data_IF_065325771650
#
_entry.id   IF_065325771650
#
_cell.length_a   1.000
_cell.length_b   1.000
_cell.length_c   1.000
_cell.angle_alpha   90.00
_cell.angle_beta   90.00
_cell.angle_gamma   90.00
#
_symmetry.space_group_name_H-M   'P 1'
#
loop_
_entity.id
_entity.type
_entity.pdbx_description
1 polymer ?
#
# COMPACT_ATOMS: atom_id res chain seq x y z
N UNK A 1 3.93 -56.84 -53.56
CA UNK A 1 4.04 -56.70 -51.62
C UNK A 1 4.88 -55.93 -50.90
N UNK A 2 6.03 -55.31 -50.93
CA UNK A 2 6.93 -54.34 -50.47
C UNK A 2 6.19 -52.42 -50.74
N UNK A 3 5.44 -52.51 -51.83
CA UNK A 3 4.52 -51.37 -51.77
C UNK A 3 3.85 -51.06 -50.78
N UNK A 4 3.05 -51.83 -50.64
CA UNK A 4 1.96 -51.89 -49.66
C UNK A 4 1.93 -51.98 -48.03
N UNK A 5 3.35 -52.66 -47.83
CA UNK A 5 3.86 -52.19 -46.39
C UNK A 5 4.22 -51.20 -46.14
N UNK A 6 4.53 -50.22 -47.14
CA UNK A 6 4.98 -48.99 -47.16
C UNK A 6 4.12 -47.62 -47.01
N UNK A 7 2.70 -48.36 -47.76
CA UNK A 7 1.47 -47.56 -47.48
C UNK A 7 0.85 -47.27 -46.11
N UNK A 8 0.66 -48.81 -45.56
CA UNK A 8 0.45 -49.08 -44.98
C UNK A 8 0.99 -48.64 -43.51
N UNK A 9 2.47 -48.53 -43.74
CA UNK A 9 3.37 -48.43 -42.37
C UNK A 9 3.51 -46.59 -42.22
N UNK A 10 2.96 -45.61 -43.64
CA UNK A 10 2.77 -44.57 -44.04
C UNK A 10 1.63 -43.96 -43.62
N UNK A 11 0.32 -44.72 -42.90
CA UNK A 11 -1.14 -44.59 -42.37
C UNK A 11 -0.95 -44.79 -41.01
N UNK A 12 -0.06 -45.78 -40.27
CA UNK A 12 -0.02 -46.30 -38.73
C UNK A 12 0.76 -44.98 -38.33
N UNK A 13 1.30 -43.96 -38.31
CA UNK A 13 1.62 -42.78 -37.79
C UNK A 13 0.79 -41.49 -37.60
N UNK A 14 -0.66 -41.81 -37.96
CA UNK A 14 -1.33 -40.63 -37.81
C UNK A 14 -1.57 -40.27 -36.81
N UNK A 15 -0.68 -40.11 -35.65
CA UNK A 15 -1.34 -39.70 -34.06
C UNK A 15 -3.07 -39.31 -34.72
N UNK A 16 -4.07 -39.11 -33.76
CA UNK A 16 -5.04 -38.79 -33.79
C UNK A 16 -4.68 -36.92 -33.53
N UNK A 17 -4.79 -36.12 -34.27
CA UNK A 17 -4.66 -34.84 -34.28
C UNK A 17 -5.80 -34.34 -32.75
N UNK A 18 -4.94 -34.45 -32.29
CA UNK A 18 -5.27 -33.69 -30.56
C UNK A 18 -5.82 -32.46 -30.86
N UNK A 19 -7.55 -32.46 -30.47
CA UNK A 19 -8.60 -31.61 -30.73
C UNK A 19 -8.84 -30.61 -29.52
N UNK A 20 -9.38 -29.53 -29.98
CA UNK A 20 -9.24 -28.47 -29.10
C UNK A 20 -9.64 -28.98 -27.75
N UNK A 21 -10.95 -29.67 -27.33
CA UNK A 21 -11.14 -30.24 -26.63
C UNK A 21 -10.61 -30.75 -25.19
N UNK A 22 -9.37 -31.95 -26.02
CA UNK A 22 -8.39 -32.20 -24.94
C UNK A 22 -7.68 -31.18 -24.58
N UNK A 23 -7.13 -30.31 -25.29
CA UNK A 23 -6.37 -28.79 -24.72
C UNK A 23 -7.31 -28.24 -23.82
N UNK A 24 -8.15 -28.07 -24.17
CA UNK A 24 -9.34 -27.47 -22.84
C UNK A 24 -9.29 -28.25 -21.56
N UNK A 25 -9.77 -29.47 -21.87
CA UNK A 25 -9.19 -30.36 -20.68
C UNK A 25 -7.85 -29.88 -20.05
N UNK A 26 -6.52 -30.33 -20.31
CA UNK A 26 -5.36 -29.90 -19.97
C UNK A 26 -5.38 -28.54 -19.30
N UNK A 27 -5.99 -27.83 -20.17
CA UNK A 27 -6.08 -26.16 -19.39
C UNK A 27 -6.93 -26.11 -17.90
N UNK A 28 -8.34 -26.82 -18.00
CA UNK A 28 -8.87 -26.76 -16.55
C UNK A 28 -8.32 -27.75 -15.53
N UNK A 29 -7.54 -28.48 -15.89
CA UNK A 29 -6.89 -28.96 -15.11
C UNK A 29 -5.43 -29.13 -14.57
N UNK A 30 -5.10 -28.11 -15.35
CA UNK A 30 -3.65 -27.10 -15.14
C UNK A 30 -2.60 -28.15 -15.13
N UNK A 31 -2.53 -28.99 -16.57
CA UNK A 31 -1.52 -29.63 -17.12
C UNK A 31 -1.02 -28.95 -18.01
N UNK A 32 -1.05 -27.75 -17.88
CA UNK A 32 -0.38 -26.79 -18.96
C UNK A 32 0.97 -27.49 -20.07
N UNK A 33 1.99 -27.49 -18.78
CA UNK A 33 3.09 -28.47 -19.39
C UNK A 33 2.95 -29.47 -20.71
N UNK A 34 1.72 -30.49 -20.57
CA UNK A 34 1.53 -31.31 -21.43
C UNK A 34 0.83 -30.92 -22.56
N UNK A 35 -0.35 -30.03 -22.47
CA UNK A 35 -0.61 -29.24 -23.61
C UNK A 35 0.32 -28.37 -24.07
N UNK A 36 1.46 -27.99 -23.67
CA UNK A 36 2.40 -27.59 -24.92
C UNK A 36 3.20 -28.45 -25.56
N UNK A 37 3.51 -29.69 -24.93
CA UNK A 37 3.89 -30.87 -25.53
C UNK A 37 2.95 -31.30 -26.72
N UNK A 38 1.74 -30.98 -26.14
CA UNK A 38 1.20 -31.79 -27.69
C UNK A 38 0.60 -30.66 -28.97
N UNK A 39 0.72 -29.48 -28.19
CA UNK A 39 0.96 -28.20 -29.71
C UNK A 39 2.62 -28.35 -30.71
N UNK A 40 3.78 -28.95 -29.99
CA UNK A 40 4.64 -29.25 -30.24
C UNK A 40 4.66 -30.10 -31.12
N UNK A 41 3.21 -31.05 -30.94
CA UNK A 41 3.75 -32.39 -31.66
C UNK A 41 2.34 -32.01 -32.37
N UNK A 42 2.02 -30.51 -33.34
CA UNK A 42 0.90 -30.16 -34.02
C UNK A 42 -0.62 -30.43 -33.59
N UNK A 43 -1.26 -30.53 -32.51
CA UNK A 43 -2.07 -30.19 -32.08
C UNK A 43 -2.78 -29.26 -32.36
N UNK A 44 -4.21 -29.27 -32.50
CA UNK A 44 -4.72 -27.58 -33.13
C UNK A 44 -5.50 -27.15 -31.99
N UNK A 45 -5.58 -26.11 -31.56
CA UNK A 45 -6.00 -24.99 -30.77
C UNK A 45 -7.02 -24.31 -31.73
N UNK A 46 -8.51 -24.28 -30.73
CA UNK A 46 -9.33 -22.76 -30.91
C UNK A 46 -9.13 -21.81 -29.92
N UNK A 47 -9.71 -20.45 -30.32
CA UNK A 47 -9.65 -19.45 -29.56
C UNK A 47 -9.80 -20.32 -27.66
N UNK A 48 -11.30 -20.74 -27.73
CA UNK A 48 -11.67 -21.33 -26.46
C UNK A 48 -10.48 -22.15 -25.62
N UNK A 49 -9.46 -23.06 -26.73
CA UNK A 49 -8.68 -24.01 -25.97
C UNK A 49 -7.44 -22.99 -25.65
N UNK A 50 -7.01 -21.78 -26.70
CA UNK A 50 -5.79 -20.83 -26.18
C UNK A 50 -6.63 -20.10 -24.92
N UNK A 51 -7.87 -19.50 -24.81
CA UNK A 51 -8.08 -18.47 -23.56
C UNK A 51 -8.27 -20.22 -22.34
N UNK A 52 -8.29 -20.73 -22.41
CA UNK A 52 -8.21 -21.81 -21.20
C UNK A 52 -7.14 -21.99 -20.70
N UNK A 53 -5.93 -22.27 -21.53
CA UNK A 53 -4.65 -22.50 -21.99
C UNK A 53 -3.77 -21.14 -20.72
N UNK A 54 -4.18 -20.24 -21.83
CA UNK A 54 -3.49 -19.23 -20.86
C UNK A 54 -4.19 -18.81 -19.29
N UNK A 55 -5.74 -19.13 -19.14
CA UNK A 55 -6.00 -19.08 -17.54
C UNK A 55 -5.25 -19.68 -16.76
N UNK A 56 -4.63 -20.96 -17.26
CA UNK A 56 -4.05 -21.79 -16.45
C UNK A 56 -2.65 -21.29 -16.08
N UNK A 57 -2.18 -20.26 -16.86
CA UNK A 57 -0.98 -19.51 -16.69
C UNK A 57 -0.82 -18.76 -15.57
N UNK A 58 -1.89 -18.80 -14.63
CA UNK A 58 -1.93 -17.44 -13.64
C UNK A 58 -0.81 -17.04 -12.17
N UNK A 59 0.36 -18.57 -12.37
CA UNK A 59 1.27 -18.70 -11.58
C UNK A 59 2.67 -17.75 -12.20
N UNK A 60 3.30 -17.02 -11.57
CA UNK A 60 4.61 -16.81 -12.38
C UNK A 60 5.75 -17.69 -12.72
N UNK A 61 5.57 -18.87 -12.03
CA UNK A 61 6.17 -20.56 -12.68
C UNK A 61 5.88 -20.35 -13.93
N UNK A 62 4.87 -20.41 -14.32
CA UNK A 62 4.47 -21.15 -15.51
C UNK A 62 4.38 -19.93 -17.00
N UNK A 63 5.57 -18.68 -16.50
CA UNK A 63 5.37 -17.90 -17.32
C UNK A 63 5.74 -18.72 -18.80
N UNK A 64 6.73 -19.56 -18.85
CA UNK A 64 7.29 -19.93 -20.13
C UNK A 64 6.47 -20.73 -20.64
N UNK A 65 5.58 -21.40 -20.17
CA UNK A 65 4.60 -21.96 -20.99
C UNK A 65 3.55 -21.11 -21.84
N UNK A 66 3.53 -20.45 -20.79
CA UNK A 66 2.50 -18.57 -21.38
C UNK A 66 2.87 -18.42 -22.53
N UNK A 67 4.14 -17.72 -22.60
CA UNK A 67 4.53 -17.25 -23.82
C UNK A 67 5.25 -18.39 -24.97
N UNK A 68 5.04 -19.89 -24.50
CA UNK A 68 5.01 -20.21 -25.99
C UNK A 68 3.44 -20.64 -26.31
N UNK A 69 2.41 -20.95 -25.29
CA UNK A 69 0.95 -20.94 -26.33
C UNK A 69 0.75 -19.37 -26.59
N UNK A 70 1.28 -18.60 -26.48
CA UNK A 70 1.07 -17.18 -26.91
C UNK A 70 2.11 -17.23 -28.20
N UNK A 71 2.51 -17.49 -28.72
CA UNK A 71 3.92 -17.85 -29.71
C UNK A 71 3.13 -18.68 -30.69
N UNK A 72 2.50 -19.89 -30.21
CA UNK A 72 1.36 -20.93 -30.87
C UNK A 72 0.04 -20.11 -31.36
N UNK A 73 -0.53 -19.24 -30.81
CA UNK A 73 -1.58 -18.20 -30.65
C UNK A 73 -1.62 -17.45 -31.93
N UNK A 74 -0.27 -16.29 -31.91
CA UNK A 74 0.16 -15.67 -32.55
C UNK A 74 0.68 -16.15 -34.06
N UNK A 75 0.94 -17.39 -34.40
CA UNK A 75 1.05 -18.63 -35.33
C UNK A 75 -0.57 -18.80 -35.82
N UNK A 76 -1.25 -18.69 -34.97
CA UNK A 76 -2.48 -19.13 -35.59
C UNK A 76 -3.88 -18.12 -36.29
N UNK A 77 -4.42 -18.77 -36.91
CA UNK A 77 -5.99 -17.72 -37.92
C UNK A 77 -6.51 -17.16 -36.89
N UNK A 78 -6.24 -17.48 -35.46
CA UNK A 78 -6.83 -16.50 -34.70
C UNK A 78 -6.40 -15.72 -34.00
N UNK A 79 -5.13 -15.03 -33.91
CA UNK A 79 -4.11 -14.13 -33.58
C UNK A 79 -4.77 -12.51 -33.51
N UNK A 80 -5.95 -11.99 -34.02
CA UNK A 80 -7.16 -11.28 -33.76
C UNK A 80 -8.01 -11.59 -32.61
N UNK A 81 -7.80 -12.73 -32.14
CA UNK A 81 -9.33 -12.28 -31.21
C UNK A 81 -9.13 -11.71 -29.82
N UNK A 82 -10.46 -11.09 -29.79
CA UNK A 82 -9.52 -10.34 -28.74
C UNK A 82 -9.90 -10.67 -27.31
N UNK A 83 -10.80 -11.46 -26.67
CA UNK A 83 -10.80 -12.43 -25.98
C UNK A 83 -9.71 -13.06 -25.61
N UNK A 84 -8.88 -13.74 -26.78
CA UNK A 84 -7.63 -14.49 -26.10
C UNK A 84 -6.71 -13.44 -25.89
N UNK A 85 -6.40 -12.64 -26.69
CA UNK A 85 -5.42 -11.18 -26.09
C UNK A 85 -5.54 -10.57 -24.99
N UNK A 86 -6.80 -10.33 -24.54
CA UNK A 86 -7.16 -10.10 -23.13
C UNK A 86 -6.88 -10.86 -22.11
N UNK A 87 -7.08 -11.95 -22.43
CA UNK A 87 -6.77 -12.74 -21.57
C UNK A 87 -5.10 -12.93 -21.19
N UNK A 88 -4.49 -13.17 -23.05
CA UNK A 88 -2.84 -12.98 -22.29
C UNK A 88 -2.24 -11.81 -21.62
N UNK A 89 -2.83 -10.40 -21.44
CA UNK A 89 -2.30 -9.41 -21.21
C UNK A 89 -2.93 -9.65 -19.81
N UNK A 90 -3.94 -10.21 -18.91
CA UNK A 90 -4.28 -10.18 -17.76
C UNK A 90 -2.98 -11.12 -16.83
N UNK A 91 -2.97 -12.44 -17.85
CA UNK A 91 -2.11 -13.78 -17.23
C UNK A 91 -0.47 -12.74 -16.83
N UNK A 92 -0.19 -12.35 -18.15
CA UNK A 92 1.35 -11.58 -18.46
C UNK A 92 1.21 -10.41 -16.78
N UNK A 93 0.26 -10.04 -16.77
CA UNK A 93 0.22 -9.25 -15.66
C UNK A 93 -0.06 -9.58 -13.98
N UNK A 94 -0.11 -11.22 -13.81
CA UNK A 94 -0.43 -11.76 -13.03
C UNK A 94 0.84 -12.30 -12.41
N UNK A 95 1.58 -12.88 -13.83
CA UNK A 95 3.05 -13.19 -13.97
C UNK A 95 3.91 -12.59 -13.81
N UNK A 96 3.92 -11.35 -13.07
CA UNK A 96 4.31 -9.56 -13.27
C UNK A 96 5.20 -9.37 -14.74
N UNK A 97 4.60 -9.79 -15.89
CA UNK A 97 5.53 -9.76 -16.99
C UNK A 97 5.12 -8.79 -18.02
N UNK A 98 4.87 -7.25 -17.44
CA UNK A 98 4.40 -5.98 -17.76
C UNK A 98 4.83 -5.85 -19.31
N UNK A 99 6.17 -5.84 -19.46
CA UNK A 99 7.01 -5.90 -20.53
C UNK A 99 6.16 -6.70 -21.73
N UNK A 100 5.86 -8.08 -21.52
CA UNK A 100 4.98 -8.69 -22.36
C UNK A 100 3.33 -8.46 -22.68
N UNK A 101 3.16 -7.80 -21.74
CA UNK A 101 1.52 -7.46 -21.71
C UNK A 101 1.84 -6.20 -22.79
N UNK A 102 3.04 -5.20 -22.46
CA UNK A 102 2.53 -4.15 -23.06
C UNK A 102 2.61 -4.33 -25.01
N UNK A 103 3.76 -4.81 -25.30
CA UNK A 103 4.18 -5.77 -26.39
C UNK A 103 2.84 -6.23 -27.00
N UNK A 104 1.62 -7.11 -26.10
CA UNK A 104 0.46 -7.53 -26.99
C UNK A 104 -0.11 -6.80 -27.03
N UNK A 105 -0.11 -5.72 -26.02
CA UNK A 105 -1.39 -4.54 -26.24
C UNK A 105 -1.25 -3.89 -27.54
N UNK A 106 0.05 -3.10 -27.63
CA UNK A 106 0.24 -2.48 -28.46
C UNK A 106 0.48 -3.07 -30.31
N UNK A 107 0.59 -4.41 -30.14
CA UNK A 107 0.45 -5.12 -31.30
C UNK A 107 -0.66 -5.62 -31.71
N UNK A 108 -2.10 -5.55 -30.76
CA UNK A 108 -3.48 -5.87 -30.92
C UNK A 108 -4.39 -4.58 -31.84
N UNK A 109 -4.93 -5.39 -33.15
CA UNK A 109 -5.29 -4.56 -34.02
C UNK A 109 -6.72 -3.95 -33.52
N UNK A 110 -7.53 -4.44 -32.19
CA UNK A 110 -8.35 -3.79 -32.09
C UNK A 110 -8.24 -4.01 -30.17
N UNK A 111 -9.09 -2.92 -29.36
CA UNK A 111 -8.74 -3.03 -28.08
C UNK A 111 -10.60 -2.50 -27.67
N UNK A 112 -10.42 -3.15 -26.82
CA UNK A 112 -11.78 -2.72 -26.25
C UNK A 112 -11.67 -1.71 -24.86
N UNK A 113 -12.49 -1.52 -23.77
CA UNK A 113 -12.24 -0.53 -22.42
C UNK A 113 -11.76 -1.48 -21.60
N UNK A 114 -12.20 -2.79 -21.82
CA UNK A 114 -11.59 -4.23 -20.60
C UNK A 114 -9.71 -4.16 -21.06
N UNK A 115 -9.20 -3.93 -22.50
CA UNK A 115 -7.94 -4.07 -22.66
C UNK A 115 -7.21 -3.19 -22.04
N UNK A 116 -7.67 -1.87 -22.29
CA UNK A 116 -6.78 -0.48 -21.59
C UNK A 116 -7.43 -1.00 -19.83
N UNK A 117 -8.42 -1.18 -19.48
CA UNK A 117 -8.48 -1.63 -17.79
C UNK A 117 -7.33 -2.59 -17.20
N UNK A 118 -7.19 -3.78 -18.06
CA UNK A 118 -6.64 -5.05 -17.90
C UNK A 118 -5.20 -4.32 -17.35
N UNK A 119 -4.98 -3.08 -18.53
CA UNK A 119 -3.81 -2.82 -18.69
C UNK A 119 -3.09 -1.76 -17.53
N UNK A 120 -3.79 -1.02 -17.60
CA UNK A 120 -4.01 -0.17 -16.30
C UNK A 120 -4.15 -0.69 -15.16
N UNK A 121 -4.99 -1.30 -14.89
CA UNK A 121 -4.58 -2.41 -13.40
C UNK A 121 -3.55 -2.71 -13.58
N UNK A 122 -3.26 -4.02 -14.42
CA UNK A 122 -1.89 -4.40 -14.70
C UNK A 122 -0.58 -3.82 -14.23
N UNK A 123 -0.36 -2.58 -14.64
CA UNK A 123 0.42 -1.72 -14.05
C UNK A 123 0.58 -1.51 -12.33
N UNK A 124 -0.32 -0.48 -12.03
CA UNK A 124 -0.72 -0.51 -11.02
C UNK A 124 -0.61 -1.62 -9.81
N UNK A 125 -1.06 -2.87 -9.64
CA UNK A 125 -0.87 -4.03 -8.51
C UNK A 125 0.04 -4.47 -8.79
N UNK A 126 1.27 -4.00 -10.19
CA UNK A 126 2.74 -4.58 -10.00
C UNK A 126 3.54 -3.19 -9.83
N UNK A 127 3.09 -2.13 -8.88
CA UNK A 127 3.94 -1.07 -8.08
C UNK A 127 4.43 -0.51 -9.46
N UNK A 128 3.82 0.15 -10.92
CA UNK A 128 4.37 0.85 -11.77
C UNK A 128 2.76 1.69 -12.06
N UNK A 129 2.74 2.30 -10.76
CA UNK A 129 1.74 3.58 -10.85
C UNK A 129 1.45 4.33 -11.86
N UNK A 130 3.07 4.93 -11.83
CA UNK A 130 2.97 6.12 -12.74
C UNK A 130 2.43 5.89 -14.19
N UNK A 131 3.26 4.82 -14.48
CA UNK A 131 2.64 3.91 -16.01
C UNK A 131 1.73 3.84 -16.32
N UNK A 132 0.53 3.69 -15.20
CA UNK A 132 -0.70 3.20 -15.21
C UNK A 132 -1.37 4.37 -15.69
N UNK A 133 -0.90 5.51 -14.64
CA UNK A 133 -1.57 6.81 -14.89
C UNK A 133 -0.91 7.36 -16.76
N UNK A 134 0.02 7.24 -17.08
CA UNK A 134 0.56 7.65 -18.47
C UNK A 134 -0.19 7.10 -19.13
N UNK A 135 -0.58 5.71 -19.24
CA UNK A 135 -1.50 4.97 -20.17
C UNK A 135 -3.10 5.62 -20.23
N UNK A 136 -3.35 6.09 -18.87
CA UNK A 136 -4.81 6.58 -18.40
C UNK A 136 -5.14 7.35 -19.49
N UNK A 137 -4.01 8.74 -19.55
CA UNK A 137 -4.17 9.80 -20.42
C UNK A 137 -3.61 9.20 -21.68
N UNK A 138 -2.87 8.34 -21.97
CA UNK A 138 -3.36 8.01 -23.39
C UNK A 138 -4.03 7.93 -23.96
N UNK A 139 -4.89 6.98 -23.35
CA UNK A 139 -6.51 6.27 -23.29
C UNK A 139 -7.15 7.94 -23.50
N UNK A 140 -7.10 8.87 -23.28
CA UNK A 140 -7.89 9.68 -23.12
C UNK A 140 -7.65 10.68 -24.60
N UNK A 141 -6.13 10.85 -24.00
CA UNK A 141 -6.04 12.13 -25.15
C UNK A 141 -5.48 11.92 -26.74
N UNK A 142 -4.91 10.47 -26.67
CA UNK A 142 -4.41 10.27 -27.85
C UNK A 142 -5.39 9.11 -28.52
N UNK A 143 -6.49 8.69 -27.73
CA UNK A 143 -7.54 7.56 -28.36
C UNK A 143 -8.65 8.13 -28.52
N UNK A 144 -8.73 9.18 -27.23
CA UNK A 144 -10.58 9.66 -27.29
C UNK A 144 -11.27 9.12 -26.23
N UNK A 145 -10.26 8.24 -25.59
CA UNK A 145 -11.76 6.39 -25.19
C UNK A 145 -12.49 7.78 -23.79
N UNK A 146 -13.76 7.96 -23.77
CA UNK A 146 -14.19 8.36 -22.47
C UNK A 146 -13.63 7.54 -20.71
N UNK A 147 -13.72 7.99 -20.23
CA UNK A 147 -13.49 7.14 -18.90
C UNK A 147 -15.17 6.74 -18.40
N UNK A 148 -14.86 5.83 -17.75
CA UNK A 148 -16.09 5.05 -16.96
C UNK A 148 -15.98 5.18 -15.37
N UNK A 149 -16.82 5.16 -14.54
CA UNK A 149 -16.80 5.00 -12.86
C UNK A 149 -15.55 3.51 -12.78
N UNK A 150 -15.89 2.36 -13.32
CA UNK A 150 -14.39 1.49 -13.39
C UNK A 150 -13.47 2.51 -13.63
N UNK A 151 -12.67 3.14 -14.65
CA UNK A 151 -11.63 3.40 -15.06
C UNK A 151 -11.22 4.66 -13.70
N UNK A 152 -12.08 5.35 -13.16
CA UNK A 152 -11.20 6.11 -11.88
C UNK A 152 -11.10 5.30 -10.62
N UNK A 153 -11.66 3.99 -10.59
CA UNK A 153 -11.43 2.88 -9.37
C UNK A 153 -9.72 2.50 -10.21
N UNK A 154 -9.44 2.33 -11.46
CA UNK A 154 -8.06 2.06 -11.26
C UNK A 154 -7.30 2.93 -11.43
N UNK A 155 -7.58 4.10 -11.54
CA UNK A 155 -6.91 5.38 -11.93
C UNK A 155 -6.47 5.47 -9.94
N UNK A 156 -7.62 5.76 -9.34
CA UNK A 156 -6.84 5.73 -7.50
C UNK A 156 -6.45 4.45 -7.31
N UNK A 157 -6.46 3.41 -7.54
CA UNK A 157 -5.47 2.17 -7.40
C UNK A 157 -4.11 2.55 -7.97
N UNK A 158 -3.85 3.35 -9.17
CA UNK A 158 -3.16 3.53 -9.55
C UNK A 158 -1.67 5.09 -9.31
N UNK A 159 -2.73 5.27 -8.29
CA UNK A 159 -2.51 6.67 -7.58
C UNK A 159 -1.65 6.26 -6.12
N UNK A 160 -2.32 5.27 -5.12
CA UNK A 160 -2.61 4.49 -4.19
C UNK A 160 -0.98 3.76 -4.34
N UNK A 161 -0.62 3.15 -5.71
CA UNK A 161 0.81 2.59 -5.75
C UNK A 161 2.08 3.02 -6.26
N UNK A 162 1.26 4.86 -6.10
CA UNK A 162 2.76 5.46 -6.59
C UNK A 162 2.35 6.61 -5.39
N UNK A 163 1.85 6.22 -4.66
CA UNK A 163 1.87 7.81 -3.35
C UNK A 163 1.48 8.84 -4.20
N UNK A 164 0.94 8.90 -5.17
CA UNK A 164 0.23 10.43 -5.73
C UNK A 164 -1.16 10.78 -5.20
N UNK A 165 -1.10 11.76 -3.98
CA UNK A 165 -2.25 11.99 -3.01
C UNK A 165 -2.93 13.18 -4.03
N UNK A 166 -2.11 13.96 -4.56
CA UNK A 166 -2.78 15.05 -5.14
C UNK A 166 -3.93 14.65 -6.32
N UNK A 167 -2.83 13.89 -6.97
CA UNK A 167 -3.26 13.77 -8.49
C UNK A 167 -4.45 12.79 -8.38
N UNK A 168 -4.45 11.59 -7.13
CA UNK A 168 -5.95 10.80 -6.47
C UNK A 168 -7.19 12.05 -6.62
N UNK A 169 -6.72 12.69 -5.65
CA UNK A 169 -7.88 14.41 -5.59
C UNK A 169 -8.32 14.94 -6.72
N UNK A 170 -7.53 14.92 -8.02
CA UNK A 170 -7.51 15.50 -8.62
C UNK A 170 -8.31 14.62 -9.88
N UNK A 171 -8.21 13.63 -10.11
CA UNK A 171 -8.94 12.43 -10.85
C UNK A 171 -10.55 12.49 -10.26
N UNK A 172 -10.06 12.26 -8.79
CA UNK A 172 -12.06 12.06 -8.12
C UNK A 172 -12.78 13.24 -8.49
N UNK A 173 -11.98 14.62 -8.28
CA UNK A 173 -12.92 15.86 -8.68
C UNK A 173 -13.34 15.86 -9.98
N UNK A 174 -12.27 15.57 -11.05
CA UNK A 174 -12.39 15.48 -12.19
C UNK A 174 -13.17 14.64 -12.90
N UNK A 175 -13.83 13.26 -12.28
CA UNK A 175 -14.42 12.43 -12.54
C UNK A 175 -16.06 13.11 -12.20
N UNK A 176 -16.57 13.87 -11.41
CA UNK A 176 -17.84 14.48 -11.23
C UNK A 176 -18.04 15.76 -12.54
N UNK A 177 -16.80 16.53 -12.51
CA UNK A 177 -16.92 17.95 -12.78
C UNK A 177 -16.68 17.69 -14.40
N UNK A 178 -16.23 16.82 -14.90
CA UNK A 178 -15.33 16.94 -16.55
C UNK A 178 -16.03 15.86 -17.22
N UNK A 179 -16.65 14.75 -16.22
CA UNK A 179 -16.37 13.01 -17.02
C UNK A 179 -18.18 12.99 -16.20
N UNK A 180 -18.91 13.81 -15.59
CA UNK A 180 -20.56 13.85 -14.81
C UNK A 180 -20.52 12.56 -14.70
N UNK A 181 -19.51 11.93 -14.00
CA UNK A 181 -19.53 10.38 -13.46
C UNK A 181 -19.52 10.30 -11.72
N UNK A 182 -20.94 10.09 -11.42
CA UNK A 182 -21.18 10.27 -9.18
C UNK A 182 -19.95 9.29 -9.25
N UNK A 183 -19.43 9.90 -8.10
CA UNK A 183 -18.20 9.00 -6.81
C UNK A 183 -19.69 8.13 -6.20
N UNK A 184 -19.60 6.69 -6.79
CA UNK A 184 -19.69 5.28 -5.73
C UNK A 184 -18.56 5.13 -4.72
N UNK A 185 -18.80 3.95 -3.81
CA UNK A 185 -18.35 3.81 -2.75
C UNK A 185 -17.19 3.27 -2.84
N UNK A 186 -16.80 2.78 -3.92
CA UNK A 186 -15.61 2.41 -4.72
C UNK A 186 -14.77 3.21 -4.87
N UNK A 187 -15.01 4.41 -5.55
CA UNK A 187 -14.16 5.49 -5.82
C UNK A 187 -13.73 5.79 -4.40
N UNK A 188 -14.79 6.52 -3.21
CA UNK A 188 -14.19 6.82 -1.57
C UNK A 188 -13.41 5.37 -1.20
N UNK A 189 -13.65 4.32 -1.24
CA UNK A 189 -12.56 3.20 -1.05
C UNK A 189 -11.11 3.33 -1.82
N UNK A 190 -11.42 3.76 -3.00
CA UNK A 190 -10.40 4.39 -3.79
C UNK A 190 -8.99 5.28 -2.92
N UNK A 191 -9.67 6.71 -2.37
CA UNK A 191 -8.83 7.58 -1.90
C UNK A 191 -8.46 7.01 0.08
N UNK A 192 -9.50 6.31 0.32
CA UNK A 192 -8.40 5.53 1.44
C UNK A 192 -7.57 5.08 1.23
N UNK A 193 -7.69 3.97 0.25
CA UNK A 193 -6.36 3.49 0.08
C UNK A 193 -4.95 4.03 -0.21
N UNK A 194 -5.17 5.27 -1.42
CA UNK A 194 -4.31 6.11 -1.57
C UNK A 194 -3.47 7.06 -0.52
N UNK A 195 -4.73 7.50 0.46
CA UNK A 195 -4.37 8.11 2.00
C UNK A 195 -3.40 6.25 2.59
N UNK A 196 -4.09 5.43 2.68
CA UNK A 196 -3.40 5.01 3.91
C UNK A 196 -2.18 4.16 3.51
N UNK A 197 -2.38 3.98 1.89
CA UNK A 197 -1.12 3.37 1.46
C UNK A 197 0.41 4.19 1.55
N UNK A 198 0.56 5.01 1.19
CA UNK A 198 0.91 6.65 1.62
C UNK A 198 1.41 6.75 3.22
N UNK A 199 0.81 6.18 4.12
CA UNK A 199 1.35 6.09 5.39
C UNK A 199 0.00 7.69 6.48
N UNK A 200 -0.47 7.78 5.69
CA UNK A 200 -1.60 8.95 5.69
C UNK A 200 -2.85 8.19 6.70
N UNK A 201 -3.08 7.40 7.50
CA UNK A 201 -3.90 6.80 8.35
C UNK A 201 -4.54 7.70 9.24
N UNK A 202 -4.13 8.64 9.74
CA UNK A 202 -5.39 9.28 10.67
C UNK A 202 -5.81 10.36 9.78
N UNK A 203 -5.83 10.83 8.54
CA UNK A 203 -6.79 11.39 7.08
C UNK A 203 -7.30 10.52 6.97
N UNK A 204 -7.07 9.58 6.37
CA UNK A 204 -8.09 8.10 6.14
C UNK A 204 -9.22 7.95 6.82
N UNK A 205 -8.78 8.07 8.24
CA UNK A 205 -9.94 8.02 9.22
C UNK A 205 -10.78 8.77 9.85
N UNK A 206 -10.02 10.32 8.99
CA UNK A 206 -10.71 11.93 9.20
C UNK A 206 -11.71 11.63 7.71
N UNK A 207 -11.03 10.95 6.99
CA UNK A 207 -11.82 11.20 6.03
C UNK A 207 -13.21 10.33 5.79
N UNK A 208 -13.29 8.80 6.19
CA UNK A 208 -14.57 7.97 6.64
C UNK A 208 -15.50 8.53 7.71
N UNK A 209 -14.80 9.66 8.24
CA UNK A 209 -15.80 10.31 9.37
C UNK A 209 -16.78 11.45 8.46
N UNK A 210 -16.05 11.84 7.29
CA UNK A 210 -16.79 13.08 6.16
C UNK A 210 -17.40 12.45 5.22
N UNK A 211 -17.64 11.08 5.09
CA UNK A 211 -18.07 10.17 3.96
C UNK A 211 -19.80 10.84 3.87
N UNK A 212 -20.08 11.02 2.73
CA UNK A 212 -21.99 11.52 2.54
C UNK A 212 -22.71 10.41 2.64
N UNK A 213 -22.30 9.14 2.97
CA UNK A 213 -23.03 7.66 3.44
C UNK A 213 -22.39 7.23 4.45
N UNK A 214 -23.40 6.35 5.18
CA UNK A 214 -22.71 5.46 6.26
C UNK A 214 -21.57 4.04 5.82
N UNK A 215 -20.57 4.20 6.42
CA UNK A 215 -19.42 3.39 5.99
C UNK A 215 -19.30 2.13 5.78
N UNK A 216 -19.87 1.30 4.79
CA UNK A 216 -20.35 0.07 4.66
C UNK A 216 -19.20 -1.11 5.43
N UNK A 217 -19.25 -2.01 5.20
CA UNK A 217 -18.21 -3.35 5.24
C UNK A 217 -17.02 -2.82 4.32
N UNK A 218 -16.92 -2.42 3.37
CA UNK A 218 -15.99 -2.24 2.35
C UNK A 218 -15.12 -1.39 2.66
N UNK A 219 -15.41 -0.48 3.39
CA UNK A 219 -14.56 0.92 3.57
C UNK A 219 -14.08 0.26 4.67
N UNK A 220 -14.51 -0.47 6.17
CA UNK A 220 -13.83 -1.13 6.92
C UNK A 220 -13.17 -2.08 6.95
N UNK A 221 -13.25 -3.21 5.73
CA UNK A 221 -12.15 -4.39 5.28
C UNK A 221 -11.29 -3.69 5.03
N UNK A 222 -11.26 -2.69 4.13
CA UNK A 222 -9.74 -1.45 3.18
C UNK A 222 -9.39 -0.87 4.45
N UNK A 223 -10.08 -0.13 5.28
CA UNK A 223 -9.17 0.48 6.89
C UNK A 223 -8.59 -0.50 7.38
N UNK A 224 -9.00 -1.85 8.06
CA UNK A 224 -8.08 -2.85 8.13
C UNK A 224 -7.32 -3.23 8.06
N UNK A 225 -7.11 -3.52 6.72
CA UNK A 225 -5.82 -3.92 5.67
C UNK A 225 -4.92 -3.23 6.07
N UNK A 226 -5.09 -1.58 5.64
CA UNK A 226 -4.49 -0.53 6.12
C UNK A 226 -3.55 -0.41 6.91
N UNK A 227 -4.22 -0.58 8.37
CA UNK A 227 -3.89 -0.67 9.64
C UNK A 227 -2.95 -1.55 9.47
N UNK A 228 -3.33 -3.06 9.41
CA UNK A 228 -2.54 -4.33 9.55
C UNK A 228 -1.29 -3.78 8.45
N UNK A 229 -1.17 -3.37 7.49
CA UNK A 229 0.10 -2.71 6.29
C UNK A 229 1.04 -1.93 7.32
N UNK A 230 -0.01 -1.08 8.12
CA UNK A 230 1.56 -0.09 8.50
C UNK A 230 1.35 -0.66 10.31
N UNK A 231 0.81 -2.07 10.76
CA UNK A 231 1.30 -2.29 12.00
C UNK A 231 0.46 -1.31 13.16
N UNK A 232 -0.77 -0.44 12.68
CA UNK A 232 -1.86 -0.03 13.52
C UNK A 232 -2.42 -0.70 14.57
N UNK A 233 -1.93 -1.29 15.23
CA UNK A 233 -3.22 -2.35 16.15
C UNK A 233 -4.51 -2.09 16.65
N UNK A 234 -4.00 -0.12 17.36
CA UNK A 234 -5.42 -0.14 17.95
C UNK A 234 -6.23 0.16 16.42
N UNK A 235 -6.02 0.84 15.64
CA UNK A 235 -6.60 0.90 14.44
C UNK A 235 -7.51 -0.50 13.81
N UNK A 236 -6.37 -1.00 13.89
CA UNK A 236 -6.89 -2.93 13.54
C UNK A 236 -7.95 -3.25 14.67
N UNK A 237 -7.69 -3.28 15.62
CA UNK A 237 -8.91 -3.52 16.60
C UNK A 237 -10.01 -2.69 16.71
N UNK A 238 -9.87 -1.34 16.74
CA UNK A 238 -11.51 -0.64 16.46
C UNK A 238 -11.78 -1.06 15.00
N UNK A 239 -11.31 -0.79 13.87
CA UNK A 239 -11.73 -1.36 12.04
C UNK A 239 -12.95 -2.70 12.21
N UNK A 240 -11.94 -3.87 12.90
CA UNK A 240 -12.70 -5.15 13.14
C UNK A 240 -13.66 -4.68 14.02
N UNK A 241 -13.88 -4.24 14.91
CA UNK A 241 -15.34 -3.92 16.82
C UNK A 241 -15.89 -3.64 15.48
N UNK A 242 -15.74 -2.63 14.30
CA UNK A 242 -16.88 -1.84 13.86
C UNK A 242 -17.67 -2.94 12.37
N UNK A 243 -16.51 -3.56 11.99
CA UNK A 243 -17.02 -4.62 11.26
C UNK A 243 -18.08 -5.29 11.57
N UNK A 244 -17.42 -6.29 12.64
CA UNK A 244 -18.32 -6.95 13.40
C UNK A 244 -20.07 -7.01 13.92
N UNK A 245 -19.90 -5.36 14.58
CA UNK A 245 -21.00 -4.53 14.02
C UNK A 245 -22.01 -4.52 12.91
N UNK A 246 -21.59 -4.30 11.53
CA UNK A 246 -21.95 -4.17 10.62
C UNK A 246 -22.19 -5.68 10.02
N UNK A 247 -21.27 -6.49 9.86
CA UNK A 247 -21.67 -7.86 9.48
C UNK A 247 -20.91 -8.93 10.50
N UNK A 248 -22.33 -9.60 11.31
CA UNK A 248 -21.82 -10.64 12.62
C UNK A 248 -20.90 -11.76 11.92
N UNK A 249 -21.07 -12.31 10.61
CA UNK A 249 -20.19 -13.02 10.16
C UNK A 249 -19.03 -13.16 9.98
N UNK A 250 -18.18 -11.84 9.77
CA UNK A 250 -16.73 -11.57 10.15
C UNK A 250 -16.03 -11.46 11.41
N UNK A 251 -16.79 -12.41 12.54
CA UNK A 251 -15.95 -12.46 13.81
C UNK A 251 -15.32 -13.09 13.82
N UNK A 252 -13.89 -12.62 14.38
CA UNK A 252 -12.72 -13.11 14.18
C UNK A 252 -12.48 -14.82 15.84
N UNK A 253 -12.81 -15.61 15.29
CA UNK A 253 -12.90 -16.64 16.23
C UNK A 253 -11.42 -16.45 16.98
N UNK A 254 -10.35 -16.76 16.89
CA UNK A 254 -9.04 -16.66 17.47
C UNK A 254 -9.07 -15.12 18.23
N UNK A 255 -9.55 -14.18 18.63
CA UNK A 255 -9.19 -13.22 18.92
C UNK A 255 -9.56 -13.02 20.42
N UNK A 256 -8.70 -13.00 20.90
CA UNK A 256 -9.39 -12.77 22.54
C UNK A 256 -10.11 -11.19 22.90
N UNK A 257 -10.94 -11.38 23.61
CA UNK A 257 -11.93 -9.68 24.03
C UNK A 257 -11.06 -8.62 24.29
N UNK A 258 -10.62 -8.02 23.57
CA UNK A 258 -10.08 -6.65 23.73
C UNK A 258 -10.64 -5.89 24.64
N UNK A 259 -10.27 -5.35 26.00
CA UNK A 259 -10.54 -4.89 27.17
C UNK A 259 -11.42 -3.17 26.05
N UNK A 260 -12.34 -2.44 26.88
CA UNK A 260 -13.12 -1.38 25.95
C UNK A 260 -12.42 -0.04 25.84
N UNK A 261 -12.21 0.17 24.21
CA UNK A 261 -11.53 1.11 24.34
C UNK A 261 -11.07 2.26 25.15
N UNK A 262 -10.19 3.14 25.48
CA UNK A 262 -9.63 4.02 26.67
C UNK A 262 -10.77 4.94 25.35
N UNK A 263 -11.81 5.62 26.44
CA UNK A 263 -12.05 6.93 25.42
C UNK A 263 -10.86 8.18 25.02
N UNK A 264 -10.21 8.26 23.74
CA UNK A 264 -9.39 8.71 23.41
C UNK A 264 -10.41 10.19 23.34
N UNK A 265 -9.99 11.23 24.59
CA UNK A 265 -10.68 12.34 24.63
C UNK A 265 -9.60 13.31 23.27
N UNK A 266 -10.85 14.03 22.52
CA UNK A 266 -10.73 14.23 21.33
C UNK A 266 -9.52 15.19 21.08
N UNK A 267 -8.04 15.01 21.55
CA UNK A 267 -7.28 15.52 21.26
C UNK A 267 -6.62 14.73 19.78
N UNK A 268 -7.24 15.20 18.79
CA UNK A 268 -6.51 15.23 17.56
C UNK A 268 -5.53 15.99 17.29
N UNK A 269 -4.18 15.48 17.13
CA UNK A 269 -2.52 16.35 17.30
C UNK A 269 -2.53 17.36 16.31
N UNK A 270 -3.83 17.44 15.47
CA UNK A 270 -3.15 18.74 14.36
C UNK A 270 -4.87 19.71 14.56
N UNK A 271 -5.86 19.30 15.13
CA UNK A 271 -6.60 19.89 15.74
C UNK A 271 -6.62 21.31 16.72
N UNK A 272 -5.01 21.23 16.95
CA UNK A 272 -4.36 21.97 17.77
C UNK A 272 -4.19 23.72 17.10
N UNK A 273 -4.17 24.22 15.42
CA UNK A 273 -4.38 25.50 14.85
C UNK A 273 -5.09 26.22 15.79
N UNK A 274 -4.85 26.78 16.83
CA UNK A 274 -5.04 28.07 16.93
C UNK A 274 -4.92 28.04 18.49
N UNK A 275 -4.48 27.40 19.59
CA UNK A 275 -4.31 28.01 21.06
C UNK A 275 -2.64 28.61 20.74
N UNK A 276 -1.97 29.34 20.35
CA UNK A 276 -0.74 30.31 20.21
C UNK A 276 -0.80 31.52 21.23
N UNK A 277 -2.49 32.01 21.27
CA UNK A 277 -2.82 33.52 21.83
C UNK A 277 -2.54 33.69 23.19
N UNK A 278 -2.74 32.10 23.61
CA UNK A 278 -2.57 32.38 25.42
C UNK A 278 -1.14 31.93 25.80
N UNK A 279 -0.50 31.41 25.51
CA UNK A 279 0.88 31.53 25.80
C UNK A 279 1.88 32.57 25.28
N UNK A 280 1.57 33.70 26.26
CA UNK A 280 2.52 34.57 25.94
C UNK A 280 3.74 34.18 26.27
N UNK A 281 5.06 33.85 25.40
CA UNK A 281 6.51 34.08 25.84
C UNK A 281 6.14 34.50 26.93
N UNK A 282 7.18 33.67 28.07
CA UNK A 282 7.41 34.50 29.04
C UNK A 282 8.27 35.54 29.03
N UNK A 283 8.39 36.60 29.27
CA UNK A 283 8.54 37.82 29.20
C UNK A 283 10.47 37.57 29.20
N UNK A 284 10.89 37.79 28.28
CA UNK A 284 12.27 37.73 28.07
C UNK A 284 13.06 36.98 29.41
N UNK A 285 13.34 35.68 28.76
CA UNK A 285 14.61 35.30 30.08
C UNK A 285 15.20 36.11 30.51
N UNK A 286 14.89 37.34 30.61
CA UNK A 286 16.42 38.18 31.54
C UNK A 286 17.62 37.08 32.82
N UNK A 287 18.48 37.20 32.33
CA UNK A 287 19.54 36.61 33.26
C UNK A 287 19.27 36.79 35.05
N UNK A 288 18.31 35.72 35.46
CA UNK A 288 18.12 36.03 36.88
C UNK A 288 16.83 34.09 36.71
N UNK A 289 18.32 33.45 36.96
CA UNK A 289 17.56 32.29 38.03
C UNK A 289 19.11 31.53 38.01
N UNK A 290 20.07 31.81 39.16
CA UNK A 290 21.11 31.86 39.36
C UNK A 290 20.90 30.39 40.44
N UNK A 291 21.26 29.29 40.49
CA UNK A 291 21.29 27.98 40.90
C UNK A 291 21.87 26.72 39.89
N UNK A 292 22.60 27.14 39.22
CA UNK A 292 23.87 25.96 39.31
C UNK A 292 23.39 24.59 38.26
N UNK A 293 23.16 24.59 37.66
CA UNK A 293 22.86 23.58 36.35
C UNK A 293 22.70 24.03 34.98
N UNK A 294 23.17 24.63 34.28
CA UNK A 294 23.64 24.62 32.92
C UNK A 294 23.71 23.77 32.24
N UNK A 295 22.58 23.21 31.32
CA UNK A 295 22.66 22.17 30.50
C UNK A 295 24.02 22.26 29.60
N UNK A 296 25.07 21.03 29.52
CA UNK A 296 26.27 21.26 28.67
C UNK A 296 26.26 20.13 27.09
N UNK A 297 25.63 20.26 26.59
CA UNK A 297 25.70 19.08 25.50
C UNK A 297 27.03 18.06 25.46
N UNK A 298 26.99 16.84 25.41
CA UNK A 298 27.94 15.84 25.42
C UNK A 298 28.17 15.24 23.91
N UNK A 299 28.48 16.33 23.41
CA UNK A 299 28.91 15.90 21.37
C UNK A 299 29.64 14.68 21.76
N UNK A 300 30.09 14.00 22.60
CA UNK A 300 29.87 12.79 22.75
C UNK A 300 29.40 12.02 21.69
N UNK A 301 28.29 12.19 22.59
CA UNK A 301 26.82 11.02 21.77
C UNK A 301 26.73 10.65 20.18
N UNK A 302 27.30 12.05 19.59
CA UNK A 302 27.24 12.26 18.08
C UNK A 302 28.44 11.75 17.48
N UNK A 303 28.08 10.10 16.86
CA UNK A 303 29.07 9.70 16.08
C UNK A 303 29.91 10.02 14.68
N UNK A 304 28.36 11.11 14.05
CA UNK A 304 28.70 11.62 12.98
C UNK A 304 30.22 12.42 12.81
N UNK A 305 31.34 12.01 11.96
CA UNK A 305 32.33 13.29 11.43
C UNK A 305 32.11 14.45 10.98
N UNK A 306 31.46 15.29 12.11
CA UNK A 306 30.70 16.63 11.84
C UNK A 306 31.62 17.94 12.93
N UNK A 307 31.78 18.94 12.33
CA UNK A 307 32.14 20.05 13.12
C UNK A 307 31.41 20.72 14.19
N UNK A 308 31.99 21.01 15.56
CA UNK A 308 31.60 20.59 17.01
C UNK A 308 30.30 21.31 16.99
N UNK A 309 29.66 22.42 16.24
CA UNK A 309 28.33 23.52 16.68
C UNK A 309 27.39 22.36 15.62
N UNK A 310 27.72 21.63 14.64
CA UNK A 310 26.63 20.59 13.73
C UNK A 310 26.33 19.50 14.46
N UNK A 311 27.97 19.17 15.88
CA UNK A 311 27.22 17.57 16.69
C UNK A 311 26.15 18.65 17.65
N UNK A 312 26.51 19.71 18.33
CA UNK A 312 25.36 20.61 19.07
C UNK A 312 23.92 20.68 18.90
N UNK A 313 24.11 21.00 17.33
CA UNK A 313 23.01 21.01 16.47
C UNK A 313 21.85 19.68 16.33
N UNK A 314 22.76 18.36 16.41
CA UNK A 314 22.27 17.41 16.31
C UNK A 314 21.58 16.71 17.71
N UNK A 315 22.09 17.10 18.62
CA UNK A 315 21.93 17.12 19.85
C UNK A 315 20.41 17.41 20.16
N UNK A 316 20.17 18.66 19.70
CA UNK A 316 18.45 19.36 19.91
C UNK A 316 17.37 18.98 19.00
N UNK A 317 18.02 17.86 18.17
CA UNK A 317 16.88 17.77 16.92
C UNK A 317 16.60 15.84 17.14
N UNK A 318 17.25 15.10 18.75
CA UNK A 318 16.58 13.87 19.02
C UNK A 318 15.17 14.20 19.10
N UNK A 319 14.84 12.73 18.50
CA UNK A 319 13.56 12.63 18.45
C UNK A 319 12.88 13.02 20.21
N UNK A 320 13.62 12.39 21.06
CA UNK A 320 13.31 12.13 22.78
C UNK A 320 12.98 14.05 22.88
N UNK A 321 13.76 15.02 22.14
CA UNK A 321 13.88 16.53 22.86
C UNK A 321 12.37 17.03 21.83
N UNK A 322 12.34 16.83 20.49
CA UNK A 322 11.19 17.19 20.09
C UNK A 322 9.91 16.56 20.74
N UNK A 323 9.97 15.61 21.28
CA UNK A 323 8.92 14.83 21.73
C UNK A 323 8.62 15.45 22.98
N UNK A 324 9.54 15.69 23.67
CA UNK A 324 8.79 16.56 25.10
C UNK A 324 9.21 18.21 24.83
N UNK A 325 9.47 18.56 23.86
CA UNK A 325 9.14 20.25 23.66
C UNK A 325 7.64 20.46 22.80
N UNK A 326 7.37 19.60 22.59
CA UNK A 326 5.88 19.39 21.54
C UNK A 326 5.00 18.84 23.13
N UNK A 327 5.18 17.65 23.48
CA UNK A 327 4.66 17.09 25.00
C UNK A 327 4.32 18.26 25.78
N UNK A 328 5.40 19.16 25.82
CA UNK A 328 5.52 20.70 26.84
C UNK A 328 4.12 22.09 26.67
N UNK A 329 4.35 22.06 24.73
CA UNK A 329 3.36 22.81 24.51
C UNK A 329 2.13 22.41 24.55
N UNK A 330 2.07 21.21 24.21
CA UNK A 330 0.54 20.91 23.35
C UNK A 330 -0.14 20.05 24.52
N UNK A 331 0.57 20.20 25.92
CA UNK A 331 -0.20 19.60 27.08
C UNK A 331 -0.45 20.64 28.22
N UNK A 332 -1.36 20.38 29.13
CA UNK A 332 -1.92 21.39 30.06
C UNK A 332 -0.75 21.58 31.34
N UNK A 333 -0.55 22.44 32.06
CA UNK A 333 0.58 22.81 33.32
C UNK A 333 0.42 21.75 33.77
N UNK A 334 1.22 20.77 34.83
CA UNK A 334 1.48 20.08 35.73
C UNK A 334 0.58 18.28 35.00
N UNK A 335 0.52 18.15 33.46
CA UNK A 335 0.25 16.98 33.06
C UNK A 335 1.37 15.99 33.32
N UNK A 336 1.71 14.42 33.58
CA UNK A 336 2.67 13.56 33.50
C UNK A 336 2.64 13.45 32.07
N UNK A 337 3.73 13.71 31.00
CA UNK A 337 4.33 13.56 29.86
C UNK A 337 4.89 12.35 29.50
N UNK A 338 4.24 11.41 28.68
CA UNK A 338 4.59 9.75 28.55
C UNK A 338 4.83 9.86 26.81
N UNK A 339 6.37 9.58 27.02
CA UNK A 339 6.89 9.36 25.78
C UNK A 339 7.55 7.77 25.45
N UNK A 340 7.18 7.19 24.41
CA UNK A 340 7.61 5.76 24.07
C UNK A 340 8.50 5.77 22.65
N UNK A 341 9.47 5.36 23.40
CA UNK A 341 10.65 5.25 21.85
C UNK A 341 11.14 3.84 21.40
N UNK A 342 11.61 3.74 20.54
CA UNK A 342 11.96 2.10 19.53
C UNK A 342 13.28 2.22 20.05
N UNK A 343 14.01 3.07 20.47
CA UNK A 343 15.57 2.98 20.75
C UNK A 343 16.15 3.38 22.18
N UNK A 344 17.24 3.16 22.20
CA UNK A 344 17.61 3.24 23.64
C UNK A 344 17.81 5.19 23.70
N UNK A 345 17.52 5.63 25.15
CA UNK A 345 17.95 6.84 24.82
C UNK A 345 19.54 7.04 24.98
N UNK A 346 20.13 8.28 24.43
CA UNK A 346 21.64 8.59 24.31
C UNK A 346 21.88 9.43 26.10
N UNK A 347 23.13 9.22 26.10
CA UNK A 347 23.08 9.72 27.82
C UNK A 347 23.07 11.55 27.75
N UNK A 348 23.21 12.37 26.49
CA UNK A 348 23.27 13.11 26.51
C UNK A 348 21.51 13.50 26.29
N UNK A 349 20.92 12.99 26.03
CA UNK A 349 18.96 13.75 26.25
C UNK A 349 18.81 12.74 27.34
N UNK A 350 19.29 11.85 28.21
CA UNK A 350 18.71 11.30 29.52
C UNK A 350 19.40 12.59 30.48
N UNK A 351 20.44 13.12 30.13
CA UNK A 351 20.75 14.46 31.15
C UNK A 351 20.25 15.36 30.61
N UNK A 352 19.79 15.74 29.50
CA UNK A 352 18.92 16.68 29.27
C UNK A 352 17.30 16.79 29.74
N UNK A 353 16.93 15.68 29.93
CA UNK A 353 15.53 15.42 30.41
C UNK A 353 15.29 15.66 31.96
N UNK A 354 16.52 14.96 32.35
CA UNK A 354 16.39 15.55 34.36
C UNK A 354 16.45 16.84 34.12
N UNK A 355 16.84 17.75 33.57
CA UNK A 355 17.06 19.18 33.54
C UNK A 355 15.63 19.45 33.30
N UNK A 356 15.23 19.49 32.19
CA UNK A 356 13.67 19.74 31.90
C UNK A 356 12.75 19.12 33.17
N UNK A 357 12.38 18.28 33.77
CA UNK A 357 11.57 17.78 34.50
C UNK A 357 11.92 19.13 35.35
N UNK A 358 13.07 19.25 35.90
CA UNK A 358 13.17 20.17 36.94
C UNK A 358 12.64 21.51 36.62
N UNK A 359 13.41 21.94 35.53
CA UNK A 359 13.04 23.32 35.25
C UNK A 359 10.88 23.58 34.83
N UNK A 360 10.86 22.24 34.68
CA UNK A 360 8.83 22.16 33.76
C UNK A 360 7.93 21.60 35.38
N UNK A 361 9.27 21.05 36.44
CA UNK A 361 7.99 20.95 37.20
C UNK A 361 7.73 19.70 37.04
N UNK A 362 7.34 18.73 35.99
CA UNK A 362 6.84 17.87 35.28
C UNK A 362 7.26 16.54 35.39
N UNK A 363 6.35 15.34 36.10
CA UNK A 363 6.85 13.90 35.70
C UNK A 363 7.33 14.09 34.29
N UNK A 364 8.20 13.45 33.64
CA UNK A 364 8.14 12.93 32.34
C UNK A 364 8.46 11.47 32.28
N UNK A 365 8.09 10.78 31.70
CA UNK A 365 8.25 9.38 32.01
C UNK A 365 8.35 8.40 30.33
N UNK A 366 10.22 8.19 29.89
CA UNK A 366 10.33 7.87 28.89
C UNK A 366 10.47 6.64 28.64
N UNK A 367 9.83 5.47 27.88
CA UNK A 367 10.04 4.29 27.64
C UNK A 367 11.29 4.39 26.44
N UNK A 368 12.43 3.51 26.88
CA UNK A 368 12.98 3.02 25.64
C UNK A 368 12.76 1.83 25.54
N UNK A 369 13.45 1.10 24.65
CA UNK A 369 13.54 -0.48 24.32
C UNK A 369 14.46 -1.71 25.39
N UNK A 370 14.79 -0.99 27.02
CA UNK A 370 14.98 -1.23 27.56
C UNK A 370 14.37 -1.24 28.92
N UNK A 371 13.80 -0.05 29.15
CA UNK A 371 13.18 -0.15 30.41
C UNK A 371 12.25 1.81 30.53
N UNK A 372 11.59 1.70 31.16
CA UNK A 372 11.23 2.96 32.08
C UNK A 372 11.57 3.91 32.56
N UNK A 373 12.18 5.44 32.34
CA UNK A 373 12.77 5.99 32.99
C UNK A 373 11.54 6.89 33.42
N UNK A 374 11.21 7.53 35.05
CA UNK A 374 10.85 8.10 35.43
C UNK A 374 11.88 9.18 35.73
N UNK A 375 11.54 11.02 35.15
CA UNK A 375 12.18 11.81 35.45
C UNK A 375 11.56 12.73 36.41
N UNK A 376 11.76 13.05 37.69
CA UNK A 376 10.77 13.66 38.24
C UNK A 376 12.01 14.56 39.32
N UNK A 377 11.85 16.11 39.47
CA UNK A 377 13.08 17.05 39.88
C UNK A 377 13.80 16.84 39.94
N UNK A 378 14.26 16.26 38.52
CA UNK A 378 15.94 16.33 38.09
C UNK A 378 16.92 15.37 38.19
N UNK A 379 16.00 14.14 38.62
CA UNK A 379 16.00 12.70 38.81
C UNK A 379 15.42 11.82 37.98
N UNK A 380 16.21 10.91 38.01
CA UNK A 380 15.95 9.51 37.07
C UNK A 380 15.49 8.52 37.70
N UNK A 381 14.69 7.72 37.63
CA UNK A 381 14.25 6.15 38.35
C UNK A 381 15.47 5.02 38.19
N UNK A 382 16.35 5.25 37.21
CA UNK A 382 17.28 4.61 36.64
C UNK A 382 19.03 5.07 37.52
N UNK A 383 18.87 5.78 38.41
CA UNK A 383 20.17 5.99 38.88
C UNK A 383 21.28 6.32 38.29
N UNK A 384 21.02 6.74 37.28
CA UNK A 384 22.44 7.40 36.14
C UNK A 384 22.89 5.65 35.76
N UNK A 385 22.52 4.65 35.82
CA UNK A 385 23.15 3.60 35.15
C UNK A 385 22.60 3.04 34.17
N UNK A 386 22.48 4.34 33.11
CA UNK A 386 21.57 4.23 31.83
C UNK A 386 21.83 2.85 30.28
#
# INVERSE_FOLDING_TARGET
MRKLVLYDKQQQQREAVVGPGELIGLGREGRVKEAVEKLDKGARADPQAFYELAAACSNPKLLEELRKIHDYFLRSPFRADLQVNNKMLEMYAKCAAMNHARRTFDHMPDRNMDSWHIMIDGYAVNGLGDVALQLFEEMKTKYGIAPTAHTFTLVLNACANSEAIEEAFLYFDAMSRDHGIEPGVEHYVGIIEVLGKSGHLNEAVEYIEKLPFEPTVTVWESLLNLARMNGDIDLEDRAEELLVSLDPTKVNPKKLPTPPPKRRLGINMLDGRNKLVEYRLPPKIEKKVVNEQRYVPDTRYVLHDIDQEAKEQALLYHSERLAIAYGLISTPARTPLRIIKNLRICGDCHNAIKIMSRIVGRELIVRDNKRFHHFKDGKCSCGDYW
#
